data_IF_887251733470
#
_entry.id   IF_887251733470
#
_cell.length_a   1.000
_cell.length_b   1.000
_cell.length_c   1.000
_cell.angle_alpha   90.00
_cell.angle_beta   90.00
_cell.angle_gamma   90.00
#
_symmetry.space_group_name_H-M   'P 1'
#
loop_
_entity.id
_entity.type
_entity.pdbx_description
1 polymer ?
#
# COMPACT_ATOMS: atom_id res chain seq x y z
N UNK A 1 23.35 13.19 -22.22
CA UNK A 1 22.01 12.48 -23.28
C UNK A 1 21.38 14.00 -23.59
N UNK A 2 20.36 14.40 -24.46
CA UNK A 2 19.49 15.14 -24.64
C UNK A 2 18.35 14.54 -24.25
N UNK A 3 16.91 15.77 -23.63
CA UNK A 3 16.05 15.18 -23.03
C UNK A 3 15.07 14.35 -24.27
N UNK A 4 15.48 15.21 -25.47
CA UNK A 4 14.75 14.47 -26.71
C UNK A 4 14.96 13.04 -26.91
N UNK A 5 16.42 12.72 -26.87
CA UNK A 5 17.06 11.39 -26.88
C UNK A 5 16.07 10.81 -26.01
N UNK A 6 16.17 10.83 -24.55
CA UNK A 6 15.78 9.97 -23.85
C UNK A 6 14.41 10.00 -23.50
N UNK A 7 13.16 10.22 -24.09
CA UNK A 7 11.79 10.12 -24.65
C UNK A 7 11.67 9.31 -25.36
N UNK A 8 12.51 9.44 -26.39
CA UNK A 8 12.17 8.56 -27.89
C UNK A 8 12.94 7.62 -27.36
N UNK A 9 14.31 7.01 -26.72
CA UNK A 9 14.43 5.64 -26.13
C UNK A 9 13.28 5.41 -25.36
N UNK A 10 12.74 5.88 -24.37
CA UNK A 10 11.98 5.11 -23.40
C UNK A 10 10.57 4.58 -24.13
N UNK A 11 10.33 4.94 -25.30
CA UNK A 11 9.06 5.58 -25.89
C UNK A 11 9.49 4.07 -27.27
N UNK A 12 10.65 4.13 -27.76
CA UNK A 12 10.89 2.72 -28.09
C UNK A 12 11.11 1.38 -27.50
N UNK A 13 11.06 1.59 -25.69
CA UNK A 13 11.08 0.34 -24.89
C UNK A 13 9.42 -0.27 -24.98
N UNK A 14 8.56 0.54 -25.47
CA UNK A 14 6.93 0.15 -25.05
C UNK A 14 6.48 -1.48 -25.51
N UNK A 15 7.31 -1.84 -26.53
CA UNK A 15 7.28 -3.24 -27.07
C UNK A 15 7.33 -4.43 -25.86
N UNK A 16 8.79 -3.82 -25.59
CA UNK A 16 9.55 -4.36 -24.84
C UNK A 16 8.99 -4.72 -23.47
N UNK A 17 8.97 -3.40 -22.98
CA UNK A 17 8.24 -3.27 -21.50
C UNK A 17 6.74 -3.99 -21.56
N UNK A 18 6.15 -3.95 -22.69
CA UNK A 18 4.47 -5.18 -22.72
C UNK A 18 5.20 -6.47 -22.60
N UNK A 19 6.17 -6.90 -23.41
CA UNK A 19 6.64 -8.60 -23.20
C UNK A 19 7.27 -8.77 -21.91
N UNK A 20 7.77 -8.19 -21.51
CA UNK A 20 8.30 -8.29 -19.92
C UNK A 20 6.78 -8.26 -18.77
N UNK A 21 6.12 -7.57 -18.84
CA UNK A 21 4.92 -7.42 -18.48
C UNK A 21 4.19 -8.57 -18.42
N UNK A 22 3.76 -9.45 -19.82
CA UNK A 22 3.20 -10.58 -20.11
C UNK A 22 3.85 -11.46 -19.82
N UNK A 23 5.24 -11.49 -19.41
CA UNK A 23 5.45 -12.47 -18.85
C UNK A 23 5.67 -12.62 -17.14
N UNK A 24 5.55 -12.13 -16.98
CA UNK A 24 5.77 -11.92 -15.41
C UNK A 24 4.35 -11.81 -14.73
N UNK A 25 3.57 -11.36 -15.32
CA UNK A 25 1.74 -11.82 -15.40
C UNK A 25 1.45 -12.68 -15.53
N UNK A 26 1.93 -13.58 -16.61
CA UNK A 26 1.88 -15.27 -16.60
C UNK A 26 2.04 -15.97 -15.42
N UNK A 27 3.15 -15.28 -14.43
CA UNK A 27 3.56 -16.30 -13.20
C UNK A 27 2.67 -15.88 -12.40
N UNK A 28 1.96 -16.85 -11.50
CA UNK A 28 0.86 -16.81 -10.57
C UNK A 28 1.81 -16.60 -9.33
N UNK A 29 2.85 -15.93 -8.71
CA UNK A 29 3.48 -15.10 -7.65
C UNK A 29 2.37 -15.05 -6.64
N UNK A 30 1.89 -15.67 -6.16
CA UNK A 30 0.78 -15.77 -5.04
C UNK A 30 1.76 -16.10 -3.80
N UNK A 31 2.41 -15.41 -2.78
CA UNK A 31 3.19 -15.96 -1.48
C UNK A 31 2.45 -16.41 -0.54
N UNK A 32 0.98 -17.18 -0.72
CA UNK A 32 0.61 -17.76 0.16
C UNK A 32 0.34 -19.27 -0.51
N UNK A 33 1.43 -20.08 0.22
CA UNK A 33 1.71 -21.51 -0.06
C UNK A 33 0.33 -21.98 -0.14
N UNK A 34 -0.76 -21.78 0.55
CA UNK A 34 -1.85 -22.78 1.35
C UNK A 34 -2.62 -22.31 -0.14
N UNK A 35 -2.63 -21.77 -1.43
CA UNK A 35 -3.21 -20.90 -2.30
C UNK A 35 -2.83 -21.50 -3.63
N UNK A 36 -0.85 -21.37 -3.79
CA UNK A 36 -0.38 -21.45 -4.45
C UNK A 36 1.32 -21.93 -4.07
N UNK A 37 1.59 -23.03 -5.30
CA UNK A 37 3.18 -23.34 -4.77
C UNK A 37 4.03 -22.34 -4.86
N UNK A 38 4.89 -22.65 -3.84
CA UNK A 38 6.08 -21.62 -3.31
C UNK A 38 7.12 -20.92 -4.88
N UNK A 39 7.20 -22.20 -5.85
CA UNK A 39 8.08 -22.41 -6.82
C UNK A 39 7.73 -20.82 -7.88
N UNK A 40 5.96 -20.83 -7.83
CA UNK A 40 5.92 -19.46 -8.70
C UNK A 40 6.36 -18.28 -7.81
N UNK A 41 6.42 -18.00 -7.30
CA UNK A 41 7.45 -17.15 -6.29
C UNK A 41 8.91 -17.01 -6.99
N UNK A 42 9.66 -18.33 -6.64
CA UNK A 42 10.77 -18.28 -7.12
C UNK A 42 11.16 -18.09 -8.74
N UNK A 43 10.19 -18.47 -9.77
CA UNK A 43 10.23 -18.30 -11.16
C UNK A 43 10.14 -16.72 -11.68
N UNK A 44 9.38 -16.23 -10.30
CA UNK A 44 9.12 -14.30 -10.32
C UNK A 44 10.33 -14.32 -10.07
N UNK A 45 10.98 -14.65 -9.06
CA UNK A 45 12.46 -14.17 -8.31
C UNK A 45 13.30 -13.94 -9.60
N UNK A 46 13.55 -15.06 -10.19
CA UNK A 46 14.17 -15.71 -10.99
C UNK A 46 14.24 -14.84 -12.18
N UNK A 47 12.76 -14.74 -12.74
CA UNK A 47 13.19 -14.10 -13.87
C UNK A 47 13.41 -12.23 -13.73
N UNK A 48 13.03 -11.68 -12.59
CA UNK A 48 13.68 -10.40 -11.99
C UNK A 48 15.12 -10.29 -12.08
N UNK A 49 15.59 -11.70 -11.48
CA UNK A 49 17.20 -11.29 -11.59
C UNK A 49 17.87 -11.34 -12.77
N UNK A 50 17.62 -12.03 -13.73
CA UNK A 50 17.76 -12.49 -15.33
C UNK A 50 17.80 -10.96 -15.87
N UNK A 51 16.74 -10.43 -15.89
CA UNK A 51 16.02 -9.06 -15.98
C UNK A 51 17.31 -7.85 -16.02
N UNK A 52 16.99 -7.59 -14.63
CA UNK A 52 18.09 -6.97 -13.90
C UNK A 52 19.47 -7.12 -14.35
N UNK A 53 20.16 -8.16 -14.34
CA UNK A 53 21.37 -8.41 -14.78
C UNK A 53 21.64 -7.82 -16.29
N UNK A 54 20.50 -8.45 -16.97
CA UNK A 54 20.79 -7.57 -18.57
C UNK A 54 20.24 -6.16 -18.44
N UNK A 55 19.51 -5.60 -17.72
CA UNK A 55 19.44 -4.62 -17.84
C UNK A 55 20.76 -3.56 -16.64
N UNK A 56 22.13 -4.25 -16.36
CA UNK A 56 23.09 -3.85 -16.41
C UNK A 56 23.52 -3.53 -15.04
N UNK A 57 22.56 -4.32 -13.79
CA UNK A 57 23.02 -4.40 -13.00
C UNK A 57 24.49 -5.64 -12.32
N UNK A 58 24.76 -5.33 -11.26
CA UNK A 58 26.08 -6.62 -11.03
C UNK A 58 25.76 -7.27 -9.55
N UNK A 59 26.02 -8.27 -9.54
CA UNK A 59 25.33 -9.57 -8.41
C UNK A 59 23.96 -9.36 -8.22
N UNK A 60 23.06 -9.73 -9.14
CA UNK A 60 21.86 -9.86 -9.28
C UNK A 60 21.19 -11.75 -8.29
N UNK A 61 21.43 -11.26 -7.27
CA UNK A 61 20.73 -13.26 -6.72
C UNK A 61 19.68 -12.44 -5.66
N UNK A 62 19.20 -14.05 -5.23
CA UNK A 62 18.19 -14.61 -4.21
C UNK A 62 18.71 -14.12 -3.08
N UNK A 63 18.08 -13.72 -1.97
CA UNK A 63 18.35 -14.01 -0.62
C UNK A 63 16.99 -14.63 -0.24
N UNK A 64 17.68 -15.58 0.49
CA UNK A 64 16.21 -16.16 1.63
C UNK A 64 15.74 -15.00 3.03
N UNK A 65 14.91 -14.84 3.14
CA UNK A 65 14.33 -13.69 4.10
C UNK A 65 13.72 -14.80 5.30
N UNK A 66 13.72 -14.07 6.40
CA UNK A 66 13.08 -14.75 8.09
C UNK A 66 12.30 -15.09 7.75
N UNK A 67 11.27 -15.22 6.93
CA UNK A 67 9.73 -15.29 6.68
C UNK A 67 10.08 -16.75 5.82
N UNK A 68 11.32 -17.25 5.05
CA UNK A 68 11.03 -18.43 4.00
C UNK A 68 10.71 -17.68 2.54
N UNK A 69 10.38 -16.29 2.63
CA UNK A 69 10.08 -16.20 1.32
C UNK A 69 11.93 -15.80 0.39
N UNK A 70 11.60 -14.75 -0.21
CA UNK A 70 12.78 -14.98 -1.52
C UNK A 70 13.08 -12.74 -1.51
N UNK A 71 14.01 -12.20 -1.36
CA UNK A 71 14.21 -11.01 -2.22
C UNK A 71 15.25 -10.79 -3.06
N UNK A 72 14.85 -10.40 -4.19
CA UNK A 72 15.95 -9.95 -4.98
C UNK A 72 16.73 -8.96 -5.25
N UNK A 73 18.22 -9.07 -4.88
CA UNK A 73 19.25 -8.08 -4.72
C UNK A 73 20.26 -7.73 -5.91
N UNK A 74 20.32 -6.79 -6.10
CA UNK A 74 21.65 -6.07 -6.89
C UNK A 74 22.14 -5.15 -6.88
N UNK A 75 23.26 -4.48 -7.65
CA UNK A 75 23.65 -3.63 -7.57
C UNK A 75 24.39 -2.65 -8.82
N UNK A 76 24.43 -1.43 -8.97
CA UNK A 76 25.55 -0.72 -9.74
C UNK A 76 26.06 0.03 -8.83
N UNK A 77 27.57 -0.19 -9.42
CA UNK A 77 28.77 0.64 -8.69
C UNK A 77 28.11 2.54 -8.82
N UNK A 78 28.46 2.94 -7.93
CA UNK A 78 28.73 4.70 -7.99
C UNK A 78 29.37 5.45 -8.84
N UNK A 79 29.05 5.96 -9.73
CA UNK A 79 30.40 7.04 -10.13
C UNK A 79 31.30 7.73 -9.09
N UNK A 80 32.40 8.17 -8.90
CA UNK A 80 33.04 8.76 -7.90
C UNK A 80 32.19 10.01 -7.69
N UNK A 81 32.08 10.47 -6.56
CA UNK A 81 31.12 11.75 -5.83
C UNK A 81 30.02 11.50 -6.38
N UNK A 82 29.33 10.77 -6.94
CA UNK A 82 27.82 10.36 -7.74
C UNK A 82 27.01 10.21 -6.26
N UNK A 83 25.54 10.04 -6.01
CA UNK A 83 25.27 9.52 -4.77
C UNK A 83 24.63 8.16 -5.12
N UNK A 84 23.99 7.44 -4.22
CA UNK A 84 23.29 5.93 -4.72
C UNK A 84 21.87 5.98 -3.88
N UNK A 85 21.00 5.71 -5.25
CA UNK A 85 19.63 5.50 -5.04
C UNK A 85 19.72 3.95 -4.86
N UNK A 86 18.46 3.55 -3.99
CA UNK A 86 17.65 2.18 -4.04
C UNK A 86 16.36 2.62 -4.88
N UNK A 87 16.56 1.61 -5.26
CA UNK A 87 15.06 0.62 -6.12
C UNK A 87 14.63 -0.64 -5.51
N UNK A 88 12.88 0.29 -5.06
CA UNK A 88 12.06 -1.26 -4.36
C UNK A 88 10.97 -1.08 -5.15
N UNK A 89 10.74 -2.67 -5.13
CA UNK A 89 9.12 -2.88 -5.80
C UNK A 89 9.11 -4.10 -5.23
N UNK A 90 7.65 -4.90 -5.28
CA UNK A 90 8.08 -6.38 -5.03
C UNK A 90 7.50 -7.43 -6.15
N UNK A 91 7.53 -8.68 -6.48
CA UNK A 91 7.43 -9.50 -7.57
C UNK A 91 6.23 -10.15 -6.68
N UNK A 92 5.69 -10.70 -5.48
CA UNK A 92 4.29 -10.91 -5.32
C UNK A 92 3.30 -10.37 -5.84
N UNK A 93 2.13 -11.20 -5.48
CA UNK A 93 0.59 -10.18 -6.07
C UNK A 93 -0.38 -10.91 -5.10
N UNK A 94 -1.40 -9.97 -4.95
CA UNK A 94 -2.33 -10.91 -4.39
C UNK A 94 -3.15 -11.99 -5.06
N UNK A 95 -3.78 -12.90 -4.64
CA UNK A 95 -4.51 -14.23 -5.21
C UNK A 95 -5.83 -13.33 -5.95
N UNK A 96 -6.07 -13.62 -7.13
CA UNK A 96 -7.30 -13.29 -7.88
C UNK A 96 -8.88 -12.81 -7.32
N UNK A 97 -9.20 -13.80 -5.76
CA UNK A 97 -9.99 -13.45 -5.75
C UNK A 97 -10.82 -14.79 -6.17
N UNK A 98 -12.39 -13.86 -6.11
CA UNK A 98 -13.25 -14.56 -7.67
C UNK A 98 -13.23 -14.38 -9.43
N UNK A 99 -12.71 -15.26 -9.19
CA UNK A 99 -12.07 -15.83 -10.67
C UNK A 99 -13.41 -15.45 -11.81
N UNK A 100 -14.74 -15.73 -10.97
CA UNK A 100 -15.74 -15.56 -12.08
C UNK A 100 -15.76 -14.48 -12.30
N UNK A 101 -15.79 -13.31 -11.55
CA UNK A 101 -15.67 -11.84 -11.32
C UNK A 101 -14.57 -11.36 -12.31
N UNK A 102 -13.32 -11.84 -13.06
CA UNK A 102 -12.78 -11.29 -14.19
C UNK A 102 -13.44 -11.37 -15.50
N UNK A 103 -12.81 -10.43 -16.23
CA UNK A 103 -13.30 -10.33 -17.80
C UNK A 103 -12.81 -11.31 -18.38
N UNK A 104 -11.07 -11.27 -18.08
CA UNK A 104 -10.49 -11.54 -18.51
C UNK A 104 -9.45 -12.70 -17.93
N UNK A 105 -8.67 -13.79 -18.45
CA UNK A 105 -7.45 -14.56 -17.10
C UNK A 105 -7.02 -13.67 -16.45
N UNK A 106 -7.21 -13.55 -14.77
CA UNK A 106 -5.90 -12.73 -14.03
C UNK A 106 -4.86 -12.86 -14.15
N UNK A 107 -4.20 -14.53 -14.59
CA UNK A 107 -2.63 -14.44 -15.15
C UNK A 107 -2.39 -14.44 -16.73
N UNK A 108 -3.33 -13.45 -17.52
CA UNK A 108 -2.67 -13.77 -18.35
C UNK A 108 -3.09 -12.28 -19.12
N UNK A 109 -2.28 -11.60 -19.56
CA UNK A 109 -2.07 -10.07 -20.14
C UNK A 109 -2.60 -9.49 -20.85
N UNK A 110 -3.91 -8.98 -20.83
CA UNK A 110 -4.83 -8.49 -21.72
C UNK A 110 -5.25 -7.17 -22.00
N UNK A 111 -5.04 -6.45 -23.84
CA UNK A 111 -4.97 -5.04 -23.75
C UNK A 111 -7.26 -5.23 -23.73
N UNK A 112 -7.77 -3.94 -23.38
CA UNK A 112 -9.02 -3.71 -23.36
C UNK A 112 -8.85 -2.40 -23.20
N UNK A 113 -9.53 -1.24 -24.14
CA UNK A 113 -9.59 0.01 -24.22
C UNK A 113 -8.72 0.96 -23.62
N UNK A 114 -7.31 0.52 -24.00
CA UNK A 114 -5.73 1.04 -23.94
C UNK A 114 -5.29 0.89 -22.50
N UNK A 115 -6.01 -0.22 -22.10
CA UNK A 115 -5.46 -1.00 -20.84
C UNK A 115 -4.64 -2.01 -20.84
N UNK A 116 -3.58 -2.37 -19.98
CA UNK A 116 -3.27 -3.74 -20.08
C UNK A 116 -3.97 -4.22 -18.39
N UNK A 117 -4.85 -5.47 -18.62
CA UNK A 117 -5.19 -6.08 -17.60
C UNK A 117 -4.81 -7.68 -17.16
N UNK A 118 -4.39 -7.83 -15.66
CA UNK A 118 -4.12 -9.04 -14.76
C UNK A 118 -3.86 -8.55 -13.87
N UNK A 119 -3.68 -9.53 -12.56
CA UNK A 119 -3.23 -9.73 -11.78
C UNK A 119 -1.47 -9.02 -11.36
N UNK A 120 -1.45 -7.93 -10.87
CA UNK A 120 0.16 -7.59 -10.62
C UNK A 120 0.15 -6.51 -12.02
N UNK A 121 -0.58 -5.94 -12.63
CA UNK A 121 -0.45 -5.22 -13.74
C UNK A 121 0.16 -3.66 -13.17
N UNK A 122 -0.40 -3.02 -12.12
CA UNK A 122 -0.23 -2.55 -11.17
C UNK A 122 0.81 -2.55 -10.03
N UNK A 123 0.32 -3.76 -9.33
CA UNK A 123 0.86 -3.87 -7.83
C UNK A 123 1.16 -5.25 -7.84
N UNK A 124 2.57 -5.45 -7.97
CA UNK A 124 3.48 -4.64 -8.48
C UNK A 124 4.68 -4.95 -9.63
N UNK A 125 4.13 -5.72 -10.61
CA UNK A 125 4.58 -6.02 -11.65
C UNK A 125 5.19 -4.49 -12.46
N UNK A 126 4.03 -4.01 -12.80
CA UNK A 126 4.51 -2.82 -13.51
C UNK A 126 5.63 -1.75 -13.26
N UNK A 127 5.54 -1.78 -11.62
CA UNK A 127 7.00 -0.79 -11.43
C UNK A 127 8.21 -1.67 -11.21
N UNK A 128 8.23 -2.76 -11.67
CA UNK A 128 9.20 -4.21 -12.19
C UNK A 128 9.45 -3.53 -13.16
N UNK A 129 8.73 -3.61 -14.19
CA UNK A 129 8.59 -3.27 -15.99
C UNK A 129 9.29 -1.33 -16.25
N UNK A 130 8.59 -0.75 -15.30
CA UNK A 130 8.93 0.64 -15.15
C UNK A 130 10.44 0.96 -14.90
N UNK A 131 10.84 -0.09 -13.73
CA UNK A 131 12.57 0.47 -13.35
C UNK A 131 13.70 -0.56 -14.76
N UNK A 132 13.31 -1.42 -15.30
CA UNK A 132 13.95 -2.28 -16.60
C UNK A 132 13.70 -1.28 -17.20
N UNK A 133 12.52 -0.69 -18.03
CA UNK A 133 12.31 0.36 -18.79
C UNK A 133 13.41 1.67 -18.75
N UNK A 134 13.58 2.29 -17.52
CA UNK A 134 14.23 3.43 -17.13
C UNK A 134 15.88 2.74 -17.50
N UNK A 135 15.97 2.21 -16.41
CA UNK A 135 17.55 1.65 -16.35
C UNK A 135 18.33 1.80 -18.13
N UNK A 136 17.15 0.49 -18.97
CA UNK A 136 17.41 0.17 -20.09
C UNK A 136 17.81 1.63 -20.93
N UNK A 137 17.11 2.44 -20.93
CA UNK A 137 16.90 3.65 -21.59
C UNK A 137 18.30 4.41 -21.28
N UNK A 138 18.93 4.38 -19.88
CA UNK A 138 19.97 5.16 -19.74
C UNK A 138 20.77 4.25 -20.00
N UNK A 139 21.34 2.86 -20.06
CA UNK A 139 22.31 1.65 -20.68
C UNK A 139 23.32 2.34 -19.73
N UNK A 140 24.69 2.30 -20.02
CA UNK A 140 25.76 2.80 -19.60
C UNK A 140 25.55 4.40 -19.07
N UNK A 141 24.91 4.76 -19.29
CA UNK A 141 25.16 6.39 -19.31
C UNK A 141 24.33 6.58 -17.97
N UNK A 142 24.19 5.78 -16.75
CA UNK A 142 23.48 5.70 -15.02
C UNK A 142 24.03 6.69 -14.76
N UNK A 143 24.12 7.90 -14.01
CA UNK A 143 24.97 8.81 -13.77
C UNK A 143 25.05 8.54 -11.89
N UNK A 144 24.37 7.77 -11.31
CA UNK A 144 24.20 7.54 -9.81
C UNK A 144 24.84 5.80 -9.70
N UNK A 145 25.01 5.57 -8.29
CA UNK A 145 24.89 4.44 -8.23
C UNK A 145 23.76 3.66 -7.81
N UNK A 146 23.52 2.41 -8.20
CA UNK A 146 21.99 1.86 -7.54
C UNK A 146 22.20 1.00 -6.96
N UNK A 147 20.94 0.74 -5.89
CA UNK A 147 21.14 -0.72 -4.99
C UNK A 147 19.40 -1.14 -5.71
N UNK A 148 19.43 -2.35 -5.22
CA UNK A 148 17.93 -2.38 -5.94
C UNK A 148 17.84 -4.06 -4.99
N UNK A 149 16.14 -4.00 -4.33
CA UNK A 149 15.70 -4.85 -3.96
C UNK A 149 14.23 -4.99 -4.65
N UNK A 150 13.79 -6.60 -4.85
CA UNK A 150 12.56 -6.49 -5.31
C UNK A 150 12.08 -7.70 -3.80
N UNK A 151 10.78 -7.53 -3.80
CA UNK A 151 10.35 -8.49 -2.25
C UNK A 151 9.33 -9.66 -2.55
N UNK A 152 9.45 -10.41 -2.09
CA UNK A 152 8.71 -11.59 -2.62
C UNK A 152 7.63 -12.03 -1.48
N UNK A 153 7.20 -11.19 -0.83
CA UNK A 153 6.18 -11.80 0.39
C UNK A 153 5.48 -10.42 1.13
N UNK A 154 5.41 -9.18 0.57
CA UNK A 154 5.15 -7.84 0.67
C UNK A 154 3.31 -7.81 1.11
N UNK A 155 2.30 -8.56 0.16
CA UNK A 155 1.15 -8.99 -0.36
C UNK A 155 0.64 -9.72 1.07
N UNK A 156 1.61 -10.11 1.66
CA UNK A 156 1.25 -11.24 2.95
C UNK A 156 1.66 -10.35 4.10
N UNK A 157 2.66 -9.37 4.50
CA UNK A 157 2.64 -8.56 5.49
C UNK A 157 3.55 -9.42 6.24
N UNK A 158 4.87 -10.34 5.91
CA UNK A 158 4.76 -10.86 7.14
C UNK A 158 6.60 -9.92 7.71
N UNK A 159 6.94 -9.40 7.48
CA UNK A 159 7.92 -8.62 7.66
C UNK A 159 9.50 -8.98 7.14
N UNK A 160 9.48 -10.24 6.75
CA UNK A 160 10.77 -11.35 6.27
C UNK A 160 11.76 -9.62 5.56
N UNK A 161 11.53 -8.94 4.94
CA UNK A 161 12.19 -7.97 4.14
C UNK A 161 12.75 -7.11 5.01
N UNK A 162 11.87 -6.56 6.29
CA UNK A 162 12.33 -5.52 7.25
C UNK A 162 13.23 -6.11 7.80
N UNK A 163 13.12 -7.24 8.40
CA UNK A 163 13.83 -8.08 9.42
C UNK A 163 15.08 -8.18 8.37
N UNK A 164 15.11 -8.40 7.25
CA UNK A 164 16.54 -8.38 6.47
C UNK A 164 17.22 -7.43 6.53
N UNK A 165 16.60 -6.65 6.39
CA UNK A 165 17.05 -4.91 6.40
C UNK A 165 17.61 -4.58 7.78
N UNK A 166 17.31 -5.20 8.85
CA UNK A 166 17.67 -4.52 9.79
C UNK A 166 18.74 -5.69 10.48
N UNK A 167 19.16 -6.82 9.56
CA UNK A 167 20.21 -7.51 10.27
C UNK A 167 21.63 -7.32 8.90
N UNK A 168 20.91 -6.61 7.39
CA UNK A 168 21.74 -6.52 6.62
C UNK A 168 22.12 -5.01 5.81
N UNK A 169 22.03 -3.80 6.81
CA UNK A 169 21.62 -2.53 6.34
C UNK A 169 23.05 -2.11 5.29
N UNK A 170 23.95 -2.84 5.67
CA UNK A 170 25.05 -2.26 4.15
C UNK A 170 24.21 -2.21 2.90
N UNK A 171 23.37 -3.43 3.08
CA UNK A 171 22.85 -3.75 1.64
C UNK A 171 21.94 -3.19 0.59
N UNK A 172 21.42 -2.05 1.91
CA UNK A 172 20.71 -1.13 1.53
C UNK A 172 20.52 0.18 1.71
N UNK A 173 21.71 0.59 2.46
CA UNK A 173 22.34 1.82 2.60
C UNK A 173 22.59 2.94 0.98
N UNK A 174 21.31 3.65 0.74
CA UNK A 174 21.74 4.56 -0.25
C UNK A 174 21.43 6.09 0.05
N UNK A 175 21.20 7.19 -0.68
CA UNK A 175 21.05 8.15 -0.22
C UNK A 175 19.58 8.82 -0.84
N UNK A 176 18.76 8.44 -1.55
CA UNK A 176 17.46 8.44 -1.66
C UNK A 176 17.24 7.14 -2.11
N UNK A 177 16.11 6.07 -1.62
CA UNK A 177 14.88 5.43 -1.57
C UNK A 177 13.71 5.53 -2.44
N UNK A 178 13.44 5.25 -3.70
CA UNK A 178 12.82 5.16 -4.32
C UNK A 178 11.72 3.92 -3.90
N UNK A 179 10.44 3.86 -3.54
CA UNK A 179 9.57 2.68 -3.18
C UNK A 179 8.56 3.06 -4.04
N UNK A 180 8.64 1.85 -5.01
CA UNK A 180 7.68 1.92 -6.19
C UNK A 180 6.86 0.98 -6.03
N UNK A 181 6.31 1.23 -5.11
CA UNK A 181 4.53 0.75 -4.35
C UNK A 181 3.31 1.59 -3.82
N UNK A 182 3.15 2.89 -4.88
CA UNK A 182 2.32 3.20 -4.58
C UNK A 182 2.20 4.00 -6.35
N UNK A 183 1.42 5.17 -6.36
CA UNK A 183 0.73 5.48 -7.78
C UNK A 183 0.18 7.28 -7.72
N UNK A 184 -0.09 7.35 -9.17
CA UNK A 184 -0.44 8.88 -9.30
C UNK A 184 -1.82 8.98 -9.12
N UNK A 185 -2.56 10.36 -8.37
CA UNK A 185 -3.74 10.81 -8.13
C UNK A 185 -4.55 10.53 -9.24
N UNK A 186 -4.12 10.91 -10.36
CA UNK A 186 -5.22 10.13 -12.26
C UNK A 186 -3.65 9.94 -13.07
N UNK A 187 -4.60 9.45 -13.99
CA UNK A 187 -3.66 9.16 -15.24
C UNK A 187 -3.23 10.37 -15.70
N UNK A 188 -2.11 10.67 -16.26
CA UNK A 188 -1.50 12.23 -16.71
C UNK A 188 -1.18 13.12 -15.74
N UNK A 189 -1.49 12.55 -14.15
CA UNK A 189 -1.21 13.63 -13.35
C UNK A 189 0.64 12.91 -12.47
N UNK A 190 1.54 13.56 -12.34
CA UNK A 190 2.47 13.10 -11.76
C UNK A 190 2.82 13.10 -10.33
N UNK A 191 2.33 12.33 -9.33
CA UNK A 191 2.24 12.50 -8.27
C UNK A 191 3.28 11.98 -7.43
N UNK A 192 3.42 12.55 -6.02
CA UNK A 192 4.54 11.67 -5.20
C UNK A 192 3.46 11.11 -3.98
N UNK A 193 3.77 10.31 -3.59
CA UNK A 193 2.99 9.90 -2.16
C UNK A 193 3.94 10.24 -0.55
N UNK A 194 2.86 11.32 -0.38
CA UNK A 194 4.05 11.89 0.79
C UNK A 194 3.65 11.31 2.53
N UNK A 195 2.50 10.50 2.62
CA UNK A 195 2.21 10.09 3.89
C UNK A 195 1.47 8.47 3.82
N UNK A 196 1.77 7.76 4.11
CA UNK A 196 1.12 6.52 4.58
C UNK A 196 0.01 6.26 5.96
N UNK A 197 -0.93 6.12 5.88
CA UNK A 197 -1.68 5.68 7.35
C UNK A 197 -0.98 4.14 7.82
N UNK A 198 -0.81 4.36 9.69
CA UNK A 198 -0.59 3.63 10.13
C UNK A 198 -2.09 2.66 10.46
N UNK A 199 -1.94 1.58 11.23
CA UNK A 199 -2.76 0.42 11.54
C UNK A 199 -2.82 0.49 12.80
N UNK A 200 -3.18 0.21 13.56
CA UNK A 200 -4.55 -0.66 14.93
C UNK A 200 -5.57 -1.14 14.81
N UNK A 201 -5.22 -2.54 14.88
CA UNK A 201 -6.08 -3.81 14.97
C UNK A 201 -6.36 -4.13 16.29
N UNK A 202 -7.98 -4.32 17.21
CA UNK A 202 -8.26 -4.93 17.91
C UNK A 202 -9.20 -5.88 17.61
N UNK A 203 -9.48 -7.28 18.86
CA UNK A 203 -10.52 -7.51 18.90
C UNK A 203 -11.14 -7.61 19.98
N UNK A 204 -12.70 -7.31 20.33
CA UNK A 204 -13.12 -6.83 21.12
C UNK A 204 -14.29 -8.08 21.17
N UNK A 205 -14.38 -8.26 22.59
CA UNK A 205 -15.48 -9.71 23.47
C UNK A 205 -16.05 -8.75 24.58
N UNK A 206 -17.43 -9.38 24.03
CA UNK A 206 -18.20 -8.62 25.20
C UNK A 206 -19.11 -10.34 26.00
N UNK A 207 -19.12 -9.87 27.18
CA UNK A 207 -19.68 -11.22 27.70
C UNK A 207 -21.20 -10.33 28.45
N UNK A 208 -21.85 -10.74 28.46
CA UNK A 208 -23.03 -10.58 29.48
C UNK A 208 -24.13 -11.92 30.60
N UNK A 209 -23.88 -13.33 30.24
CA UNK A 209 -24.18 -14.31 30.30
C UNK A 209 -23.26 -15.42 30.82
N UNK A 210 -23.56 -16.47 31.60
CA UNK A 210 -22.86 -17.13 31.65
C UNK A 210 -22.97 -18.54 30.82
N UNK A 211 -23.89 -18.55 29.75
CA UNK A 211 -24.45 -18.86 28.88
C UNK A 211 -25.52 -18.74 28.15
N UNK A 212 -25.92 -18.97 26.63
CA UNK A 212 -27.28 -18.83 26.00
C UNK A 212 -28.24 -19.42 26.64
N UNK A 213 -29.29 -18.47 26.61
CA UNK A 213 -30.58 -18.48 27.24
C UNK A 213 -31.96 -18.37 26.12
N UNK A 214 -33.20 -19.38 26.44
CA UNK A 214 -34.12 -18.71 26.04
C UNK A 214 -34.77 -17.72 25.32
N UNK A 215 -34.75 -17.08 24.51
CA UNK A 215 -35.15 -15.38 24.46
C UNK A 215 -36.52 -15.13 24.58
N UNK A 216 -37.78 -16.39 24.76
CA UNK A 216 -39.04 -16.03 25.05
C UNK A 216 -39.35 -16.13 26.65
N UNK A 217 -38.43 -17.11 27.23
CA UNK A 217 -38.67 -16.74 28.74
C UNK A 217 -37.44 -15.98 29.44
N UNK A 218 -36.41 -15.36 28.83
CA UNK A 218 -35.49 -14.37 29.75
C UNK A 218 -35.33 -13.31 29.52
N UNK A 219 -35.82 -13.22 27.63
CA UNK A 219 -35.60 -12.10 26.87
C UNK A 219 -36.52 -10.62 27.07
N UNK A 220 -35.68 -9.55 27.42
CA UNK A 220 -36.22 -8.42 27.65
C UNK A 220 -35.07 -7.86 28.92
N UNK A 221 -35.37 -8.44 30.11
CA UNK A 221 -34.33 -8.11 31.26
C UNK A 221 -33.18 -8.65 31.23
N UNK A 222 -32.91 -9.85 30.48
CA UNK A 222 -31.38 -10.75 30.23
C UNK A 222 -30.58 -9.78 29.18
N UNK A 223 -29.14 -9.66 29.40
CA UNK A 223 -28.66 -7.80 28.87
C UNK A 223 -27.96 -9.39 27.44
N UNK A 224 -28.44 -9.31 26.26
CA UNK A 224 -27.94 -9.50 25.16
C UNK A 224 -26.64 -9.04 24.73
N UNK A 225 -25.47 -9.99 24.47
CA UNK A 225 -23.92 -9.49 24.37
C UNK A 225 -23.95 -8.93 22.81
N UNK A 226 -25.14 -9.75 21.80
CA UNK A 226 -24.67 -8.88 20.29
C UNK A 226 -25.57 -7.37 20.65
N UNK A 227 -26.49 -7.24 21.25
CA UNK A 227 -27.36 -5.94 21.38
C UNK A 227 -25.82 -4.61 22.25
N UNK A 228 -25.59 -5.15 23.07
CA UNK A 228 -24.22 -4.79 23.91
C UNK A 228 -22.92 -4.01 23.08
N UNK A 229 -22.91 -5.61 22.33
CA UNK A 229 -21.44 -5.04 21.34
C UNK A 229 -21.74 -4.01 19.84
N UNK A 230 -22.95 -3.96 19.63
CA UNK A 230 -23.14 -3.12 18.46
C UNK A 230 -23.89 -1.66 19.12
N UNK A 231 -23.78 -1.48 20.43
CA UNK A 231 -23.69 -0.49 20.76
C UNK A 231 -22.88 0.07 21.19
N UNK A 232 -21.92 -0.61 21.57
CA UNK A 232 -20.03 -0.09 22.26
C UNK A 232 -19.66 0.09 20.46
N UNK A 233 -19.89 -0.55 19.44
CA UNK A 233 -19.36 -0.29 18.25
C UNK A 233 -19.79 1.13 17.71
N UNK A 234 -20.85 1.55 18.04
CA UNK A 234 -21.97 2.88 17.47
C UNK A 234 -20.73 4.40 18.07
N UNK A 235 -20.60 3.28 19.32
CA UNK A 235 -19.88 4.38 20.27
C UNK A 235 -18.60 5.28 19.57
N UNK A 236 -17.96 4.20 18.53
CA UNK A 236 -16.96 4.60 17.81
C UNK A 236 -17.28 5.94 16.81
N UNK A 237 -18.44 5.80 16.38
CA UNK A 237 -18.96 6.83 15.71
C UNK A 237 -19.94 7.92 16.18
N UNK A 238 -19.86 9.24 15.59
CA UNK A 238 -20.51 10.32 15.38
C UNK A 238 -21.93 9.86 15.05
N UNK A 239 -23.17 10.03 15.78
CA UNK A 239 -24.21 9.32 15.25
C UNK A 239 -25.10 10.34 14.05
N UNK A 240 -24.43 11.29 14.12
CA UNK A 240 -25.09 12.39 12.75
C UNK A 240 -24.12 12.76 11.83
N UNK A 241 -22.67 12.52 11.47
CA UNK A 241 -21.99 12.53 10.82
C UNK A 241 -21.23 11.56 10.35
N UNK A 242 -21.19 10.18 11.16
CA UNK A 242 -20.43 9.19 11.21
C UNK A 242 -18.98 9.36 11.43
N UNK A 243 -18.43 10.52 11.50
CA UNK A 243 -17.19 10.10 12.06
C UNK A 243 -16.31 9.86 12.89
N UNK A 244 -15.42 9.24 12.81
CA UNK A 244 -14.70 8.56 13.68
C UNK A 244 -14.58 9.68 15.54
N UNK A 245 -15.60 8.80 16.25
CA UNK A 245 -14.85 9.39 17.54
C UNK A 245 -14.49 8.16 18.65
N UNK A 246 -13.85 8.85 19.02
CA UNK A 246 -12.60 8.08 20.35
C UNK A 246 -12.36 8.72 21.46
N UNK A 247 -12.50 8.79 22.56
CA UNK A 247 -12.41 9.34 23.49
C UNK A 247 -10.55 9.30 23.77
N UNK A 248 -9.81 10.33 24.08
CA UNK A 248 -8.59 10.17 24.38
C UNK A 248 -7.97 10.57 22.89
N UNK A 249 -8.50 10.20 21.58
CA UNK A 249 -7.75 10.59 20.74
C UNK A 249 -8.55 11.97 19.94
N UNK A 250 -7.36 12.46 19.45
CA UNK A 250 -8.05 13.60 18.37
C UNK A 250 -8.01 13.07 16.84
N UNK A 251 -9.38 13.32 16.63
CA UNK A 251 -9.95 12.96 15.19
C UNK A 251 -10.08 14.24 14.48
N UNK A 252 -10.13 15.27 14.41
CA UNK A 252 -9.69 16.38 13.52
C UNK A 252 -8.46 16.38 12.95
N UNK A 253 -7.87 16.65 11.64
CA UNK A 253 -7.04 16.68 10.92
C UNK A 253 -7.15 17.57 9.70
N UNK A 254 -6.51 18.32 8.92
CA UNK A 254 -6.54 18.79 7.32
C UNK A 254 -5.26 18.22 6.44
N UNK A 255 -5.75 18.36 5.08
CA UNK A 255 -4.72 17.74 4.03
C UNK A 255 -4.78 18.73 3.62
N UNK A 256 -3.35 18.86 3.51
CA UNK A 256 -2.60 19.65 3.23
C UNK A 256 -1.81 19.49 1.13
N UNK A 257 -1.97 18.14 0.72
CA UNK A 257 -1.84 18.15 -0.38
C UNK A 257 -3.39 18.49 -1.38
N UNK A 258 -3.24 17.63 -2.24
CA UNK A 258 -4.00 17.41 -3.07
C UNK A 258 -5.20 16.43 -2.90
N UNK A 259 -6.51 17.47 -3.12
CA UNK A 259 -8.07 17.07 -2.61
C UNK A 259 -8.20 16.01 -3.85
N UNK A 260 -9.18 15.57 -2.75
CA UNK A 260 -10.00 14.30 -3.49
C UNK A 260 -11.50 14.66 -3.76
N UNK A 261 -11.92 15.35 -5.18
CA UNK A 261 -13.27 15.67 -5.46
C UNK A 261 -14.19 14.43 -4.86
N UNK A 262 -14.82 15.06 -4.45
CA UNK A 262 -16.33 14.44 -3.71
C UNK A 262 -17.08 13.25 -4.88
N UNK A 263 -17.25 13.84 -5.91
CA UNK A 263 -18.07 12.86 -7.07
C UNK A 263 -17.13 12.35 -7.39
N UNK A 264 -16.16 11.91 -7.84
CA UNK A 264 -14.60 11.17 -8.56
C UNK A 264 -14.95 10.26 -7.27
N UNK A 265 -14.54 10.53 -5.99
CA UNK A 265 -14.34 9.29 -5.31
C UNK A 265 -15.73 8.32 -4.90
N UNK A 266 -16.94 9.36 -5.24
CA UNK A 266 -18.40 8.21 -5.04
C UNK A 266 -17.94 7.20 -6.41
N UNK A 267 -17.63 7.84 -7.45
CA UNK A 267 -17.31 6.90 -8.27
C UNK A 267 -16.21 5.55 -8.43
N UNK A 268 -15.59 6.07 -7.88
CA UNK A 268 -14.20 5.48 -7.51
C UNK A 268 -14.19 4.67 -6.38
N UNK A 269 -14.88 4.82 -4.98
CA UNK A 269 -15.52 3.82 -4.51
C UNK A 269 -16.90 3.12 -4.29
N UNK A 270 -17.24 3.04 -5.93
CA UNK A 270 -18.79 2.80 -5.93
C UNK A 270 -19.83 2.98 -4.57
N UNK A 271 -19.69 4.19 -4.58
CA UNK A 271 -21.32 5.09 -3.54
C UNK A 271 -22.40 4.89 -4.32
N UNK A 272 -23.22 4.11 -3.88
CA UNK A 272 -24.33 3.94 -4.30
C UNK A 272 -25.41 5.42 -4.20
N UNK A 273 -26.20 5.59 -5.41
CA UNK A 273 -26.96 6.71 -5.22
C UNK A 273 -27.51 6.86 -3.76
N UNK A 274 -27.75 8.11 -3.59
CA UNK A 274 -28.34 8.66 -2.23
C UNK A 274 -27.81 8.20 -0.94
N UNK A 275 -26.65 7.18 -0.76
CA UNK A 275 -26.08 7.32 0.42
C UNK A 275 -24.81 8.79 0.46
N UNK A 276 -24.92 9.25 1.69
CA UNK A 276 -24.51 10.62 2.14
C UNK A 276 -22.80 9.24 2.71
N UNK A 277 -21.58 10.25 2.20
CA UNK A 277 -20.50 9.56 2.40
C UNK A 277 -20.42 10.22 4.38
N UNK A 278 -19.29 9.98 5.04
CA UNK A 278 -19.18 9.49 6.45
C UNK A 278 -18.23 10.54 6.55
N UNK A 279 -18.17 11.12 8.30
CA UNK A 279 -17.50 12.30 8.33
C UNK A 279 -17.75 13.48 8.29
N UNK A 280 -16.71 14.58 7.93
CA UNK A 280 -16.77 16.04 8.20
C UNK A 280 -15.18 16.39 7.67
N UNK A 281 -15.33 17.43 6.90
CA UNK A 281 -14.07 17.77 6.04
C UNK A 281 -14.37 17.63 4.48
N UNK A 282 -13.05 17.66 3.92
CA UNK A 282 -13.02 17.17 2.48
C UNK A 282 -12.78 15.72 2.39
N UNK A 283 -12.69 15.01 1.01
CA UNK A 283 -12.57 13.57 1.84
C UNK A 283 -11.24 13.41 1.72
N UNK A 284 -10.35 14.76 1.35
CA UNK A 284 -8.79 13.87 1.32
C UNK A 284 -8.28 14.06 3.57
N UNK A 285 -8.96 15.33 4.02
CA UNK A 285 -9.10 15.26 5.20
C UNK A 285 -9.62 14.01 6.06
N UNK A 286 -10.62 13.19 5.78
CA UNK A 286 -11.22 12.00 6.43
C UNK A 286 -10.27 10.75 5.80
N UNK A 287 -9.82 10.77 4.38
CA UNK A 287 -8.84 9.64 4.22
C UNK A 287 -7.05 9.43 4.32
N UNK A 288 -6.81 11.19 4.47
CA UNK A 288 -5.12 11.02 4.96
C UNK A 288 -5.28 11.71 6.12
N UNK A 289 -5.78 12.72 6.79
CA UNK A 289 -5.53 13.35 7.94
C UNK A 289 -6.33 13.16 9.37
N UNK A 290 -6.84 12.05 8.98
CA UNK A 290 -7.97 11.88 10.22
C UNK A 290 -7.97 10.59 10.40
N UNK A 291 -7.88 9.71 11.95
CA UNK A 291 -8.50 8.49 12.10
C UNK A 291 -10.10 7.95 11.61
N UNK A 292 -9.50 6.55 10.92
CA UNK A 292 -10.76 6.10 10.29
C UNK A 292 -11.01 4.91 11.13
N UNK A 293 -12.12 4.42 11.87
CA UNK A 293 -12.80 3.14 11.76
C UNK A 293 -13.45 2.74 11.06
N UNK A 294 -13.28 0.90 11.18
CA UNK A 294 -13.79 0.16 10.34
C UNK A 294 -14.18 -1.55 10.97
N UNK A 295 -15.50 -1.91 11.26
CA UNK A 295 -15.50 -3.05 11.78
C UNK A 295 -15.04 -3.49 10.28
N UNK A 296 -14.02 -4.89 10.85
CA UNK A 296 -13.91 -5.90 9.40
C UNK A 296 -14.89 -6.87 9.66
N UNK A 297 -15.11 -8.16 11.17
CA UNK A 297 -16.23 -8.50 11.25
C UNK A 297 -16.63 -8.51 12.50
N UNK A 298 -18.35 -9.32 12.69
CA UNK A 298 -18.57 -9.40 13.85
C UNK A 298 -18.67 -11.43 13.94
N UNK A 299 -18.83 -11.82 14.96
CA UNK A 299 -19.26 -13.35 15.24
C UNK A 299 -20.81 -12.97 15.86
N UNK A 300 -21.42 -13.23 14.89
CA UNK A 300 -23.19 -13.15 15.46
C UNK A 300 -23.48 -14.90 14.62
N UNK A 301 -24.79 -15.01 15.29
CA UNK A 301 -25.30 -16.27 14.56
C UNK A 301 -26.33 -16.17 13.27
N UNK A 302 -26.06 -17.00 12.11
CA UNK A 302 -26.81 -16.74 10.90
C UNK A 302 -28.01 -16.16 10.67
N UNK A 303 -28.12 -15.62 9.98
CA UNK A 303 -30.30 -15.02 9.82
C UNK A 303 -31.08 -16.36 9.72
N UNK A 304 -29.96 -17.90 8.89
CA UNK A 304 -30.63 -19.13 8.68
C UNK A 304 -30.05 -20.09 9.37
N UNK A 305 -30.98 -20.27 10.14
CA UNK A 305 -30.52 -21.42 11.63
C UNK A 305 -30.47 -20.73 12.63
N UNK A 306 -31.05 -19.29 13.11
CA UNK A 306 -30.32 -19.08 14.40
C UNK A 306 -31.60 -19.45 15.43
N UNK A 307 -31.21 -19.44 17.02
CA UNK A 307 -32.51 -19.99 18.01
C UNK A 307 -32.66 -18.92 17.84
N UNK A 308 -34.09 -19.31 18.96
CA UNK A 308 -34.59 -18.40 19.94
C UNK A 308 -33.96 -18.01 21.11
N UNK A 309 -32.49 -17.72 20.88
CA UNK A 309 -31.99 -17.77 22.47
C UNK A 309 -31.34 -15.85 22.27
N UNK A 310 -31.05 -15.49 23.59
CA UNK A 310 -30.20 -14.85 23.89
C UNK A 310 -28.82 -15.18 24.06
N UNK A 311 -27.74 -14.46 22.67
CA UNK A 311 -26.57 -14.91 22.92
C UNK A 311 -25.86 -14.31 24.11
N UNK A 312 -25.00 -14.91 24.71
CA UNK A 312 -23.76 -14.93 26.43
C UNK A 312 -22.97 -13.90 25.51
N UNK A 313 -22.12 -14.26 24.51
CA UNK A 313 -21.51 -13.54 24.13
C UNK A 313 -21.01 -13.19 22.56
N UNK A 314 -20.55 -11.68 22.24
CA UNK A 314 -20.48 -11.76 21.01
C UNK A 314 -19.11 -11.08 20.95
N UNK A 315 -18.15 -11.21 19.62
CA UNK A 315 -17.10 -10.38 19.25
C UNK A 315 -16.99 -9.52 18.00
N UNK A 316 -16.13 -8.81 17.97
CA UNK A 316 -15.70 -8.18 16.61
C UNK A 316 -14.31 -8.12 16.66
N UNK A 317 -14.55 -7.64 15.34
CA UNK A 317 -12.88 -7.46 14.73
C UNK A 317 -12.96 -5.65 14.50
N UNK A 318 -11.90 -4.61 15.00
CA UNK A 318 -11.96 -3.30 14.73
C UNK A 318 -10.33 -3.02 14.40
N UNK A 319 -10.64 -2.09 13.37
CA UNK A 319 -9.43 -1.70 12.66
C UNK A 319 -9.47 0.26 12.78
N UNK A 320 -8.44 0.53 12.73
CA UNK A 320 -8.32 1.96 13.00
C UNK A 320 -6.71 2.03 12.40
N UNK A 321 -7.32 3.03 11.41
CA UNK A 321 -6.34 3.36 10.35
C UNK A 321 -5.82 4.87 10.79
N UNK A 322 -4.43 5.16 11.19
CA UNK A 322 -4.07 5.85 12.26
C UNK A 322 -3.27 7.15 11.07
N UNK A 323 -3.58 8.56 11.22
CA UNK A 323 -2.66 9.57 10.19
C UNK A 323 -1.49 9.52 10.65
N UNK A 324 -0.30 10.36 9.74
CA UNK A 324 0.62 10.94 10.14
C UNK A 324 0.68 11.88 11.24
N UNK A 325 1.88 11.44 11.80
CA UNK A 325 1.89 12.71 13.20
C UNK A 325 1.02 12.36 14.64
N UNK A 326 0.36 10.81 14.26
CA UNK A 326 -0.44 9.94 15.81
C UNK A 326 0.62 8.77 15.93
N UNK A 327 1.06 8.81 17.52
CA UNK A 327 1.33 7.59 17.65
C UNK A 327 0.35 6.43 17.64
N UNK A 328 0.89 5.34 16.91
CA UNK A 328 -0.10 4.23 16.45
C UNK A 328 -0.44 3.69 18.04
N UNK A 329 0.40 3.37 18.70
CA UNK A 329 0.32 2.47 20.13
C UNK A 329 -0.40 3.47 20.80
N UNK A 330 -0.57 4.93 20.89
CA UNK A 330 -1.16 5.59 22.00
C UNK A 330 -2.62 5.40 21.07
N UNK A 331 -2.99 5.39 20.18
CA UNK A 331 -4.38 5.01 18.75
C UNK A 331 -4.85 3.79 19.44
N UNK A 332 -4.12 2.85 19.74
CA UNK A 332 -4.61 1.48 19.99
C UNK A 332 -5.07 1.83 21.34
N UNK A 333 -4.60 2.16 22.01
CA UNK A 333 -4.55 2.07 23.66
C UNK A 333 -5.62 3.09 24.01
N UNK A 334 -5.56 3.78 23.10
CA UNK A 334 -7.19 5.16 23.27
C UNK A 334 -8.18 4.12 23.05
N UNK A 335 -8.40 3.52 21.97
CA UNK A 335 -9.53 2.73 21.01
C UNK A 335 -9.79 1.54 21.79
N UNK A 336 -8.79 0.78 23.26
CA UNK A 336 -8.84 -0.09 23.82
C UNK A 336 -9.51 0.68 25.25
N UNK A 337 -9.10 1.77 25.47
CA UNK A 337 -9.97 2.47 26.91
C UNK A 337 -11.10 2.76 26.36
N UNK A 338 -11.67 2.86 25.11
CA UNK A 338 -12.74 3.61 24.85
C UNK A 338 -14.06 2.73 25.08
N UNK A 339 -13.39 1.27 23.86
CA UNK A 339 -14.47 0.23 24.10
C UNK A 339 -14.38 -0.24 25.47
N UNK A 340 -13.59 -0.36 26.45
CA UNK A 340 -13.92 -0.97 27.85
C UNK A 340 -14.82 0.25 28.25
N UNK A 341 -14.04 1.39 28.58
CA UNK A 341 -15.15 2.57 28.95
C UNK A 341 -16.35 2.67 28.65
N UNK A 342 -17.26 2.38 27.69
CA UNK A 342 -18.39 3.02 26.98
C UNK A 342 -19.39 1.44 26.84
N UNK A 343 -18.62 0.22 28.10
CA UNK A 343 -19.38 -0.59 27.78
C UNK A 343 -21.05 -0.70 28.52
N UNK A 344 -21.94 -1.27 27.60
CA UNK A 344 -23.28 -0.57 28.10
C UNK A 344 -23.79 -1.64 29.47
N UNK A 345 -24.88 -1.22 30.35
CA UNK A 345 -25.05 -2.40 31.27
C UNK A 345 -24.36 -2.88 32.15
N UNK A 346 -23.18 -2.84 32.29
CA UNK A 346 -21.99 -3.53 33.23
C UNK A 346 -21.57 -4.29 32.37
N UNK A 347 -21.31 -4.88 30.99
CA UNK A 347 -21.20 -6.02 29.97
C UNK A 347 -19.61 -6.01 30.47
N UNK A 348 -19.32 -7.00 30.55
CA UNK A 348 -17.90 -7.47 30.44
C UNK A 348 -17.10 -7.20 29.40
N UNK A 349 -16.19 -6.36 29.54
CA UNK A 349 -15.56 -5.99 27.86
C UNK A 349 -14.11 -6.38 28.16
N UNK A 350 -13.58 -6.98 27.10
CA UNK A 350 -11.88 -7.89 26.73
C UNK A 350 -11.92 -7.31 25.68
N UNK A 351 -10.33 -6.68 25.40
CA UNK A 351 -9.78 -6.39 24.18
C UNK A 351 -8.41 -6.53 24.06
N UNK A 352 -8.20 -7.60 22.79
CA UNK A 352 -7.36 -8.35 22.69
C UNK A 352 -6.76 -7.38 21.07
N UNK A 353 -5.06 -7.32 21.36
CA UNK A 353 -4.52 -6.21 20.52
C UNK A 353 -4.25 -7.59 19.37
N UNK A 354 -3.86 -6.88 18.03
CA UNK A 354 -3.75 -7.74 17.57
C UNK A 354 -2.46 -7.04 16.65
N UNK A 355 -2.40 -6.79 14.84
CA UNK A 355 -1.38 -6.04 14.06
C UNK A 355 -1.32 -4.96 14.78
N UNK A 356 -0.72 -3.89 14.70
CA UNK A 356 0.24 -2.44 14.69
C UNK A 356 1.10 -2.01 13.68
N UNK A 357 0.97 -0.62 12.61
CA UNK A 357 2.27 -0.38 11.94
C UNK A 357 1.37 1.06 12.10
N UNK A 358 2.87 1.50 12.54
CA UNK A 358 3.21 3.01 12.35
C UNK A 358 2.60 4.11 11.26
N UNK A 359 1.77 4.57 11.06
CA UNK A 359 2.26 5.93 10.39
C UNK A 359 3.43 6.30 9.54
N UNK A 360 3.64 7.03 8.05
CA UNK A 360 4.65 7.25 7.78
C UNK A 360 4.76 8.87 7.41
N UNK A 361 5.37 9.56 7.07
CA UNK A 361 5.49 10.66 7.05
C UNK A 361 6.97 11.13 6.20
N UNK A 362 6.74 11.90 4.65
CA UNK A 362 8.25 11.54 3.60
C UNK A 362 8.60 13.18 3.87
N UNK A 363 9.77 13.41 4.51
CA UNK A 363 10.54 15.06 4.44
C UNK A 363 10.17 14.94 2.94
N UNK A 364 9.92 16.43 2.11
CA UNK A 364 9.74 16.30 1.28
C UNK A 364 10.57 17.80 0.39
N UNK A 365 11.85 17.67 1.70
CA UNK A 365 12.69 19.69 1.35
C UNK A 365 14.13 19.20 0.63
N UNK A 366 14.29 17.99 0.43
CA UNK A 366 15.44 17.61 0.47
C UNK A 366 15.75 17.73 -1.34
N UNK A 367 16.94 17.22 -1.98
CA UNK A 367 17.61 17.66 -3.18
C UNK A 367 17.04 16.28 -4.09
N UNK A 368 16.81 15.38 -3.45
CA UNK A 368 15.71 14.05 -4.32
C UNK A 368 14.49 13.99 -4.17
N UNK A 369 13.56 15.08 -3.66
CA UNK A 369 12.06 15.63 -4.04
C UNK A 369 12.30 16.64 -4.77
N UNK A 370 13.60 17.47 -4.88
CA UNK A 370 13.22 18.75 -5.41
C UNK A 370 13.64 17.97 -7.45
N UNK A 371 14.73 17.22 -7.52
CA UNK A 371 15.12 16.64 -8.97
C UNK A 371 13.77 15.69 -9.10
N UNK A 372 13.27 15.61 -8.19
CA UNK A 372 11.57 14.05 -8.58
C UNK A 372 10.97 15.21 -9.21
N UNK A 373 10.44 16.08 -8.67
CA UNK A 373 9.88 17.36 -8.87
C UNK A 373 10.21 18.36 -9.92
N UNK A 374 11.25 18.42 -10.37
CA UNK A 374 11.54 18.76 -11.73
C UNK A 374 11.49 18.09 -12.53
N UNK A 375 11.94 16.54 -12.80
CA UNK A 375 11.91 15.62 -13.40
C UNK A 375 9.98 14.82 -13.72
N UNK A 376 9.28 15.10 -12.80
CA UNK A 376 7.69 15.05 -12.77
C UNK A 376 7.27 16.25 -13.38
N UNK A 377 8.00 17.23 -13.64
CA UNK A 377 7.34 18.63 -14.82
C UNK A 377 7.48 19.03 -15.93
N UNK A 378 9.12 18.08 -15.81
CA UNK A 378 9.23 18.07 -17.61
C UNK A 378 8.40 16.68 -18.18
N UNK A 379 7.93 16.08 -17.33
CA UNK A 379 7.45 14.77 -18.15
C UNK A 379 5.85 14.82 -18.45
N UNK A 380 5.43 15.29 -16.84
CA UNK A 380 3.53 15.88 -17.28
C UNK A 380 3.64 17.20 -17.48
N UNK A 381 4.35 17.50 -17.83
CA UNK A 381 3.98 18.98 -18.31
C UNK A 381 3.36 19.87 -16.74
N UNK A 382 3.32 19.37 -15.63
CA UNK A 382 2.65 19.99 -14.61
C UNK A 382 3.37 19.74 -13.30
N UNK A 383 3.55 21.15 -12.08
CA UNK A 383 3.79 20.22 -10.74
C UNK A 383 3.64 19.21 -10.32
N UNK A 384 4.83 18.35 -9.74
CA UNK A 384 4.81 17.64 -9.24
C UNK A 384 3.85 17.67 -8.21
N UNK A 385 2.26 16.34 -7.78
CA UNK A 385 1.28 16.26 -7.36
C UNK A 385 1.87 16.10 -5.70
N UNK A 386 1.53 16.20 -4.42
CA UNK A 386 1.31 15.50 -3.27
C UNK A 386 0.39 14.69 -2.63
N UNK A 387 0.27 13.74 -2.66
CA UNK A 387 -0.97 12.34 -2.16
C UNK A 387 -0.64 11.90 -0.73
N UNK A 388 -1.65 11.56 0.11
CA UNK A 388 -1.97 10.30 1.04
C UNK A 388 -2.22 9.23 0.46
N UNK A 389 -1.82 7.80 1.41
CA UNK A 389 -2.48 6.86 0.93
C UNK A 389 -3.13 5.95 2.22
N UNK A 390 -4.03 5.44 1.77
CA UNK A 390 -4.55 4.48 3.01
C UNK A 390 -3.54 3.62 3.54
N UNK A 391 -3.06 3.12 2.82
CA UNK A 391 -2.47 1.49 2.49
C UNK A 391 -1.02 2.07 3.76
N UNK A 392 -0.11 0.88 4.42
CA UNK A 392 0.69 1.11 4.81
C UNK A 392 1.86 0.05 4.41
N UNK A 393 3.07 0.49 4.15
CA UNK A 393 4.18 0.05 3.67
C UNK A 393 5.06 0.01 4.94
N UNK A 394 5.10 -1.18 5.60
CA UNK A 394 5.75 -0.91 7.20
C UNK A 394 7.64 -0.89 6.83
N UNK A 395 8.01 -1.01 5.92
CA UNK A 395 9.18 -1.34 5.10
C UNK A 395 9.90 0.74 5.15
N UNK A 396 8.82 1.55 4.88
CA UNK A 396 9.33 2.64 5.26
C UNK A 396 9.99 2.87 6.56
N UNK A 397 9.09 2.44 7.30
CA UNK A 397 9.47 2.61 8.78
C UNK A 397 10.68 2.20 9.07
N UNK A 398 10.84 1.27 8.63
CA UNK A 398 11.88 0.67 9.10
C UNK A 398 13.36 0.95 8.48
N UNK A 399 13.08 1.45 7.08
CA UNK A 399 14.32 2.40 6.31
C UNK A 399 14.68 3.38 6.91
N UNK A 400 13.56 3.98 6.93
CA UNK A 400 13.49 5.74 7.78
C UNK A 400 14.46 5.57 8.92
N UNK A 401 14.17 4.60 10.04
CA UNK A 401 14.82 4.26 11.13
C UNK A 401 16.03 4.02 11.02
N UNK A 402 16.48 3.04 9.94
CA UNK A 402 17.84 2.64 9.92
C UNK A 402 19.03 3.77 8.91
N UNK A 403 18.26 4.53 7.88
CA UNK A 403 18.44 5.55 7.29
C UNK A 403 18.02 7.00 7.33
N UNK A 404 18.24 7.70 8.56
CA UNK A 404 17.66 8.37 8.80
C UNK A 404 18.11 9.85 8.30
N UNK A 405 18.76 9.76 7.52
CA UNK A 405 19.53 11.10 6.45
C UNK A 405 19.29 10.69 4.98
N UNK A 406 18.72 9.99 4.57
CA UNK A 406 18.15 9.07 3.31
C UNK A 406 16.33 9.50 3.18
N UNK A 407 16.73 10.46 1.70
CA UNK A 407 15.09 10.73 1.48
C UNK A 407 14.35 9.64 0.81
N UNK A 408 13.02 9.59 1.70
CA UNK A 408 12.27 8.20 1.00
C UNK A 408 11.28 8.83 0.25
N UNK A 409 11.60 8.10 -1.19
CA UNK A 409 10.07 8.50 -2.06
C UNK A 409 9.37 7.61 -2.33
N UNK A 410 7.87 7.62 -2.34
CA UNK A 410 6.91 6.61 -2.98
C UNK A 410 6.30 7.11 -4.07
N UNK A 411 6.63 6.30 -5.14
CA UNK A 411 6.14 6.84 -6.38
C UNK A 411 5.62 5.61 -7.16
N UNK A 412 5.18 5.48 -8.29
CA UNK A 412 4.55 4.19 -9.18
C UNK A 412 3.42 4.75 -9.91
N UNK A 413 3.46 3.20 -10.82
CA UNK A 413 2.38 3.52 -11.73
C UNK A 413 0.63 2.99 -11.51
N UNK A 414 0.66 3.12 -10.64
CA UNK A 414 -0.79 2.71 -10.18
C UNK A 414 -1.63 4.24 -10.25
N UNK A 415 -3.36 3.91 -10.19
CA UNK A 415 -3.60 5.15 -10.35
C UNK A 415 -5.43 4.50 -9.62
N UNK A 416 -6.20 5.04 -9.53
CA UNK A 416 -7.62 5.11 -8.90
C UNK A 416 -8.09 3.74 -9.38
N UNK A 417 -8.18 3.67 -10.93
CA UNK A 417 -8.78 2.97 -11.98
C UNK A 417 -7.91 1.58 -12.22
N UNK A 418 -7.10 1.14 -11.34
CA UNK A 418 -6.22 -0.11 -11.51
C UNK A 418 -6.76 -0.88 -10.56
N UNK A 419 -7.79 -0.84 -9.69
CA UNK A 419 -8.17 -1.56 -9.07
C UNK A 419 -7.31 -2.87 -8.30
N UNK A 420 -6.52 -2.31 -7.65
CA UNK A 420 -5.33 -3.44 -6.73
C UNK A 420 -5.91 -4.50 -6.31
N UNK A 421 -5.68 -5.28 -6.13
CA UNK A 421 -6.52 -6.30 -4.95
C UNK A 421 -8.06 -6.80 -5.30
N UNK A 422 -8.12 -6.16 -6.54
CA UNK A 422 -9.36 -6.44 -6.93
C UNK A 422 -9.57 -7.38 -8.06
N UNK A 423 -10.60 -8.32 -8.64
CA UNK A 423 -10.87 -8.82 -9.87
C UNK A 423 -10.81 -7.28 -11.20
N UNK A 424 -9.89 -7.39 -12.07
CA UNK A 424 -9.95 -6.99 -13.02
C UNK A 424 -9.03 -5.77 -12.77
N UNK A 425 -8.03 -5.65 -12.11
CA UNK A 425 -6.67 -5.66 -11.83
C UNK A 425 -6.37 -4.69 -13.19
N UNK A 426 -5.92 -3.35 -13.62
CA UNK A 426 -5.19 -3.42 -15.02
C UNK A 426 -4.24 -2.09 -14.54
N UNK A 427 -3.14 -2.02 -15.35
CA UNK A 427 -2.35 -0.24 -15.84
C UNK A 427 -2.76 0.29 -17.04
N UNK A 428 -2.72 1.60 -16.91
CA UNK A 428 -2.14 2.26 -18.15
C UNK A 428 -1.12 2.14 -18.36
N UNK A 429 -0.75 1.95 -19.89
CA UNK A 429 0.57 1.66 -20.21
C UNK A 429 1.50 3.12 -20.74
N UNK A 430 0.57 4.28 -20.54
CA UNK A 430 1.44 5.30 -20.70
C UNK A 430 1.79 5.35 -19.06
N UNK A 431 1.53 5.23 -18.02
CA UNK A 431 1.95 5.50 -16.82
C UNK A 431 2.84 4.60 -16.33
N UNK A 432 3.49 3.82 -17.10
CA UNK A 432 4.93 3.06 -17.18
C UNK A 432 5.92 3.73 -17.91
N UNK A 433 5.46 4.24 -18.82
CA UNK A 433 6.34 4.95 -19.64
C UNK A 433 6.37 6.28 -18.97
N UNK A 434 5.72 6.94 -18.79
CA UNK A 434 5.85 8.40 -17.88
C UNK A 434 6.75 8.00 -16.56
N UNK A 435 6.19 6.97 -15.92
CA UNK A 435 7.04 6.54 -14.98
C UNK A 435 8.51 6.55 -15.12
N UNK A 436 8.49 5.62 -15.75
CA UNK A 436 10.23 5.29 -16.28
C UNK A 436 10.60 6.51 -17.06
N UNK A 437 9.73 7.35 -17.71
CA UNK A 437 10.95 8.65 -18.40
C UNK A 437 11.28 9.31 -16.80
N UNK A 438 10.21 9.91 -16.23
CA UNK A 438 10.30 10.37 -14.63
C UNK A 438 11.66 9.79 -13.83
N UNK A 439 11.78 8.43 -13.63
CA UNK A 439 12.83 8.11 -12.77
C UNK A 439 14.23 7.86 -13.80
N UNK A 440 14.03 7.68 -14.92
CA UNK A 440 15.67 8.07 -15.95
C UNK A 440 16.33 9.77 -15.71
N UNK A 441 14.80 10.36 -15.42
CA UNK A 441 15.09 12.11 -15.23
C UNK A 441 15.77 12.42 -14.03
N UNK A 442 14.58 11.94 -13.08
CA UNK A 442 14.97 11.70 -11.63
C UNK A 442 16.42 11.58 -10.90
N UNK A 443 16.95 10.50 -11.47
CA UNK A 443 18.30 9.59 -11.61
C UNK A 443 19.44 10.92 -12.19
N UNK A 444 18.99 11.14 -13.41
CA UNK A 444 20.03 12.57 -13.96
C UNK A 444 20.36 13.98 -13.02
N UNK A 445 18.68 14.46 -12.86
CA UNK A 445 18.96 16.01 -11.99
C UNK A 445 18.96 15.29 -10.27
N UNK A 446 19.31 14.34 -9.72
CA UNK A 446 19.70 13.78 -8.43
C UNK A 446 21.13 13.60 -8.74
N UNK A 447 21.92 12.92 -9.79
CA UNK A 447 23.61 13.17 -9.70
C UNK A 447 23.83 14.67 -10.15
N UNK A 448 22.92 15.22 -10.74
CA UNK A 448 23.77 16.55 -11.02
C UNK A 448 23.54 17.65 -9.71
N UNK A 449 22.77 17.06 -8.84
CA UNK A 449 22.76 18.05 -7.57
C UNK A 449 24.23 17.72 -6.37
N UNK A 450 24.38 16.88 -6.99
CA UNK A 450 26.06 16.20 -6.22
C UNK A 450 27.06 16.71 -6.98
N UNK A 451 27.53 17.43 -8.16
CA UNK A 451 28.49 17.98 -9.06
C UNK A 451 28.86 19.25 -8.97
N UNK A 452 28.65 19.73 -7.84
CA UNK A 452 28.70 20.82 -7.39
C UNK A 452 29.99 21.24 -7.33
#
# INVERSE_FOLDING_TARGET
MTDLDLAGRIAGLTDRARTDLTELVSIPSVADPRQYPPEECRKAAQWVADAFTEAGLHDVHLVETPDGSHAVIGHRPSPPGAPTVLLYCHYDVQPPLDDDAWTTPPFTLTERDGRWYGRGTADCKGNIVMHLTALRALGDDVPVGIKFVAEGSEEQGTGGLEEYVVGHPEEFLADALLICDTGNAAVGVGTATVSLRGLANVVVTVNTLEGEIHSGMFGGPAPDALAALLQLLASLRDPETGATRINGLDCEGSWEGVGYDEEQFRKDAGVLEGVRLTGTGSVADRLWARPAVTVLGIDCPPVVGSAAAVPATARARVSLRVPPGMDAGAARAALAAHLTGAAPWGARVEVETESSGSPFRAATEGPAYAALGKAMREVYGKPMAYLGQGGSIPLCNVLAGAFPRAEIILMGVEEPRCLIHAPNESVDPTEIEHMAHVEARFLQEYAAAFTK
#
